data_IF_438063116764
#
_entry.id   IF_438063116764
#
_cell.length_a   1.000
_cell.length_b   1.000
_cell.length_c   1.000
_cell.angle_alpha   90.00
_cell.angle_beta   90.00
_cell.angle_gamma   90.00
#
_symmetry.space_group_name_H-M   'P 1'
#
loop_
_entity.id
_entity.type
_entity.pdbx_description
1 polymer ?
#
# COMPACT_ATOMS: atom_id res chain seq x y z
N UNK A 1 5.48 -24.08 -9.81
CA UNK A 1 5.81 -23.37 -9.56
C UNK A 1 7.11 -22.99 -9.01
N UNK A 2 8.07 -21.97 -9.87
CA UNK A 2 9.45 -21.93 -9.45
C UNK A 2 9.52 -21.16 -7.97
N UNK A 3 10.58 -21.59 -7.11
CA UNK A 3 10.91 -20.65 -5.90
C UNK A 3 10.52 -18.93 -5.91
N UNK A 4 11.01 -18.57 -6.57
CA UNK A 4 11.17 -17.15 -7.52
C UNK A 4 9.80 -16.75 -6.65
N UNK A 5 8.59 -17.21 -7.23
CA UNK A 5 6.81 -16.84 -7.32
C UNK A 5 6.81 -17.05 -5.90
N UNK A 6 7.20 -17.75 -4.75
CA UNK A 6 6.94 -18.16 -3.48
C UNK A 6 7.34 -16.86 -2.60
N UNK A 7 8.83 -16.30 -2.94
CA UNK A 7 9.35 -15.17 -2.38
C UNK A 7 8.71 -14.00 -2.44
N UNK A 8 8.00 -13.91 -3.46
CA UNK A 8 7.37 -12.21 -3.93
C UNK A 8 6.43 -12.88 -3.22
N UNK A 9 5.31 -13.74 -2.83
CA UNK A 9 4.12 -13.77 -2.47
C UNK A 9 4.09 -13.61 -1.49
N UNK A 10 5.69 -14.45 -0.45
CA UNK A 10 6.05 -14.02 0.99
C UNK A 10 6.02 -12.86 0.99
N UNK A 11 6.62 -11.87 0.40
CA UNK A 11 7.28 -10.87 0.57
C UNK A 11 5.73 -9.95 0.43
N UNK A 12 5.19 -10.24 -0.45
CA UNK A 12 3.52 -9.72 -0.54
C UNK A 12 2.31 -10.18 0.63
N UNK A 13 2.72 -10.80 1.19
CA UNK A 13 1.82 -11.26 2.57
C UNK A 13 2.27 -10.73 4.09
N UNK A 14 3.92 -10.73 3.87
CA UNK A 14 4.58 -9.70 5.05
C UNK A 14 4.48 -8.15 4.48
N UNK A 15 4.35 -8.15 2.83
CA UNK A 15 3.89 -6.33 3.18
C UNK A 15 2.28 -5.93 3.47
N UNK A 16 1.80 -6.76 3.26
CA UNK A 16 0.03 -6.72 3.66
C UNK A 16 -0.57 -7.20 5.13
N UNK A 17 0.38 -8.02 5.81
CA UNK A 17 0.46 -8.42 7.27
C UNK A 17 1.08 -7.61 7.87
N UNK A 18 2.28 -7.21 7.79
CA UNK A 18 3.23 -6.12 8.06
C UNK A 18 2.72 -4.34 7.82
N UNK A 19 2.13 -4.38 6.99
CA UNK A 19 1.19 -2.74 7.00
C UNK A 19 -0.07 -3.29 7.92
N UNK A 20 -0.64 -4.41 7.99
CA UNK A 20 -1.85 -4.35 9.06
C UNK A 20 -1.53 -4.27 10.30
N UNK A 21 -0.30 -4.62 10.91
CA UNK A 21 0.40 -4.70 12.10
C UNK A 21 0.88 -3.04 12.52
N UNK A 22 1.63 -2.48 11.41
CA UNK A 22 1.84 -1.50 11.58
C UNK A 22 0.88 -0.44 11.58
N UNK A 23 -0.11 -0.06 10.96
CA UNK A 23 -1.52 0.63 10.95
C UNK A 23 -2.17 0.36 12.65
N UNK A 24 -1.75 -0.49 13.53
CA UNK A 24 -2.74 -0.66 14.48
C UNK A 24 -1.57 0.58 15.52
N UNK A 25 -0.50 0.19 15.12
CA UNK A 25 0.22 1.41 16.04
C UNK A 25 0.38 3.01 15.15
N UNK A 26 -0.05 3.10 14.13
CA UNK A 26 0.21 4.09 13.37
C UNK A 26 -0.68 5.13 13.69
N UNK A 27 -0.10 7.01 13.91
CA UNK A 27 -1.03 7.78 13.55
C UNK A 27 -2.26 7.78 13.07
N UNK A 28 -2.93 8.67 13.82
CA UNK A 28 -5.04 8.50 13.13
C UNK A 28 -4.78 9.28 11.64
N UNK A 29 -3.49 9.92 10.86
CA UNK A 29 -3.40 10.80 10.01
C UNK A 29 -3.11 9.82 8.54
N UNK A 30 -2.41 7.98 9.27
CA UNK A 30 -1.94 7.12 8.51
C UNK A 30 -2.96 6.01 8.17
N UNK A 31 -3.99 5.93 9.25
CA UNK A 31 -4.96 5.08 9.13
C UNK A 31 -5.85 5.39 8.15
N UNK A 32 -6.54 6.54 8.51
CA UNK A 32 -7.17 7.38 7.04
C UNK A 32 -6.57 7.06 5.77
N UNK A 33 -5.22 7.55 6.02
CA UNK A 33 -4.57 7.48 3.84
C UNK A 33 -4.68 6.10 4.01
N UNK A 34 -4.56 4.70 4.90
CA UNK A 34 -5.05 3.36 4.57
C UNK A 34 -5.93 3.33 4.24
N UNK A 35 -6.96 3.82 4.95
CA UNK A 35 -8.37 3.07 4.70
C UNK A 35 -9.15 4.37 3.10
N UNK A 36 -8.78 5.40 2.82
CA UNK A 36 -9.01 5.87 1.55
C UNK A 36 -7.89 5.29 0.53
N UNK A 37 -7.19 4.16 0.78
CA UNK A 37 -6.53 4.01 -0.12
C UNK A 37 -7.05 2.39 -0.96
N UNK A 38 -7.46 1.97 0.67
CA UNK A 38 -8.12 0.64 0.19
C UNK A 38 -9.75 1.00 -0.46
N UNK A 39 -10.43 2.06 0.42
CA UNK A 39 -11.91 2.47 -0.23
C UNK A 39 -11.46 2.09 -2.01
N UNK A 40 -10.55 3.01 -2.51
CA UNK A 40 -10.22 3.50 -3.60
C UNK A 40 -9.40 1.90 -4.63
N UNK A 41 -8.82 1.25 -3.96
CA UNK A 41 -9.02 -0.25 -4.29
C UNK A 41 -10.11 -0.64 -4.87
N UNK A 42 -10.59 -1.19 -4.05
CA UNK A 42 -12.26 -1.61 -4.00
C UNK A 42 -12.99 -1.05 -5.51
N UNK A 43 -12.65 0.35 -5.45
CA UNK A 43 -13.61 0.63 -6.11
C UNK A 43 -12.94 0.57 -8.00
N UNK A 44 -11.44 0.58 -7.79
CA UNK A 44 -11.02 0.49 -8.88
C UNK A 44 -10.77 -0.48 -9.64
N UNK A 45 -10.70 -2.16 -8.82
CA UNK A 45 -11.37 -3.29 -9.23
C UNK A 45 -12.67 -3.48 -9.30
N UNK A 46 -13.64 -2.71 -9.07
CA UNK A 46 -15.14 -2.26 -9.64
C UNK A 46 -15.06 -1.47 -10.72
N UNK A 47 -13.95 -1.04 -11.74
CA UNK A 47 -13.90 -0.70 -12.73
C UNK A 47 -13.71 0.95 -12.87
N UNK A 48 -13.99 1.59 -11.73
CA UNK A 48 -14.16 3.11 -11.54
C UNK A 48 -12.76 3.71 -12.06
N UNK A 49 -13.15 4.06 -12.91
CA UNK A 49 -12.06 4.75 -13.47
C UNK A 49 -11.40 5.92 -12.66
N UNK A 50 -12.14 7.04 -12.19
CA UNK A 50 -11.64 7.94 -10.99
C UNK A 50 -10.86 7.39 -9.99
N UNK A 51 -10.80 6.23 -9.43
CA UNK A 51 -10.25 6.01 -8.24
C UNK A 51 -9.12 4.99 -9.04
N UNK A 52 -8.99 4.48 -9.84
CA UNK A 52 -7.67 4.20 -10.63
C UNK A 52 -6.47 5.31 -10.96
N UNK A 53 -7.25 6.80 -11.40
CA UNK A 53 -6.63 7.52 -11.88
C UNK A 53 -5.98 8.09 -10.38
N UNK A 54 -6.61 7.73 -9.56
CA UNK A 54 -6.21 8.40 -7.73
C UNK A 54 -4.79 7.67 -7.07
N UNK A 55 -5.36 5.90 -7.67
CA UNK A 55 -4.65 5.35 -7.00
C UNK A 55 -2.82 5.55 -7.65
N UNK A 56 -2.76 5.89 -9.15
CA UNK A 56 -1.78 6.16 -9.91
C UNK A 56 -0.87 7.09 -9.20
N UNK A 57 -2.00 8.78 -9.10
CA UNK A 57 -1.01 9.38 -8.39
C UNK A 57 -0.82 9.09 -7.68
N UNK A 58 -1.22 8.71 -6.48
CA UNK A 58 -0.80 8.43 -5.39
C UNK A 58 0.58 7.57 -5.46
N UNK A 59 0.81 6.35 -6.32
CA UNK A 59 1.93 5.72 -6.82
C UNK A 59 2.93 6.38 -7.18
N UNK A 60 2.50 7.21 -8.08
CA UNK A 60 3.46 8.30 -8.99
C UNK A 60 4.30 9.08 -7.84
N UNK A 61 3.33 9.56 -6.77
CA UNK A 61 3.86 10.36 -5.62
C UNK A 61 5.02 10.15 -5.03
N UNK A 62 4.18 9.03 -4.50
CA UNK A 62 5.16 7.60 -3.67
C UNK A 62 6.99 6.79 -4.15
N UNK A 63 6.60 7.17 -5.38
CA UNK A 63 7.77 6.76 -6.38
C UNK A 63 8.76 7.76 -6.47
N UNK A 64 7.98 9.28 -6.39
CA UNK A 64 9.35 10.73 -6.95
C UNK A 64 9.44 10.76 -4.90
N UNK A 65 9.15 9.84 -3.82
CA UNK A 65 9.97 9.99 -2.57
C UNK A 65 11.19 9.78 -2.61
N UNK A 66 12.16 9.76 -2.10
CA UNK A 66 13.93 9.39 -1.61
C UNK A 66 13.76 8.22 -0.89
N UNK A 67 13.17 8.26 0.44
CA UNK A 67 12.83 7.30 1.15
C UNK A 67 11.57 6.25 1.15
N UNK A 68 11.70 4.74 1.11
CA UNK A 68 10.25 4.07 0.79
C UNK A 68 9.57 4.42 1.99
N UNK A 69 8.51 3.63 1.71
CA UNK A 69 7.29 4.18 2.77
C UNK A 69 7.84 3.57 4.17
N UNK A 70 8.41 2.27 3.80
CA UNK A 70 8.86 1.58 4.80
C UNK A 70 9.75 2.14 5.77
N UNK A 71 10.98 2.88 5.12
CA UNK A 71 12.35 3.51 5.25
C UNK A 71 11.57 4.81 6.64
N UNK A 72 10.58 5.43 5.28
CA UNK A 72 9.91 6.72 6.52
C UNK A 72 9.22 6.31 7.96
N UNK A 73 8.91 5.30 8.02
CA UNK A 73 7.74 4.70 8.99
C UNK A 73 9.19 4.12 10.17
N UNK A 74 10.52 3.87 10.40
CA UNK A 74 11.53 3.43 10.99
C UNK A 74 11.63 4.46 11.94
N UNK A 75 10.98 5.40 12.19
CA UNK A 75 11.44 6.52 13.32
C UNK A 75 10.52 6.50 14.32
#
# INVERSE_FOLDING_TARGET
>A
MSKDNVDDLIRDYLSSGGEVVRLRYAGKKDMEKSQRNSYHKDRADCGSQKSKMYLQKQSKKEVSLIFSKVDRWRK
#
